data_IF_012168105765
#
_entry.id   IF_012168105765
#
_cell.length_a   1.000
_cell.length_b   1.000
_cell.length_c   1.000
_cell.angle_alpha   90.00
_cell.angle_beta   90.00
_cell.angle_gamma   90.00
#
_symmetry.space_group_name_H-M   'P 1'
#
loop_
_entity.id
_entity.type
_entity.pdbx_description
1 polymer ?
#
# COMPACT_ATOMS: atom_id res chain seq x y z
N UNK A 1 27.60 17.19 8.16
CA UNK A 1 25.98 16.58 8.15
C UNK A 1 25.81 15.66 7.47
N UNK A 2 24.76 15.08 8.03
CA UNK A 2 24.62 13.27 7.66
C UNK A 2 23.83 13.46 6.60
N UNK A 3 23.89 12.03 5.87
CA UNK A 3 22.93 11.96 4.45
C UNK A 3 22.70 10.84 4.61
N UNK A 4 21.67 10.36 5.31
CA UNK A 4 20.34 9.01 5.06
C UNK A 4 19.56 9.46 6.02
N UNK A 5 18.83 10.46 5.79
CA UNK A 5 17.14 10.10 6.61
C UNK A 5 16.54 9.50 5.82
N UNK A 6 16.36 7.79 6.54
CA UNK A 6 15.21 7.46 7.46
C UNK A 6 14.67 9.02 7.65
N UNK A 7 13.44 9.09 7.79
CA UNK A 7 12.52 9.95 8.62
C UNK A 7 12.66 9.57 10.16
N UNK A 8 14.14 9.30 10.64
CA UNK A 8 14.11 8.97 12.03
C UNK A 8 14.26 10.89 12.67
N UNK A 9 13.04 10.96 13.04
CA UNK A 9 12.70 11.61 14.04
C UNK A 9 13.44 12.22 15.40
N UNK A 10 14.08 11.37 15.45
CA UNK A 10 14.75 11.08 16.94
C UNK A 10 16.32 10.40 16.79
N UNK A 11 17.04 10.88 17.45
CA UNK A 11 18.32 10.01 17.76
C UNK A 11 18.10 9.00 19.14
N UNK A 12 17.00 8.99 19.79
CA UNK A 12 16.10 8.56 20.95
C UNK A 12 15.95 7.08 20.49
N UNK A 13 16.41 5.81 21.02
CA UNK A 13 15.36 4.56 20.91
C UNK A 13 14.68 4.40 21.64
N UNK A 14 13.23 4.20 21.03
CA UNK A 14 11.97 3.26 21.80
C UNK A 14 12.42 2.38 21.95
N UNK A 15 11.33 2.46 23.52
CA UNK A 15 11.71 1.47 24.54
C UNK A 15 10.75 0.65 24.73
N UNK A 16 9.22 1.69 24.77
CA UNK A 16 8.17 0.78 24.92
C UNK A 16 7.06 2.26 24.41
N UNK A 17 5.88 1.85 24.42
CA UNK A 17 4.70 2.77 24.54
C UNK A 17 3.57 2.64 25.67
N UNK A 18 3.43 3.09 26.31
CA UNK A 18 2.15 3.19 27.43
C UNK A 18 0.82 3.93 26.74
N UNK A 19 -0.39 3.42 26.71
CA UNK A 19 -1.40 3.88 26.35
C UNK A 19 -2.31 3.83 27.57
N UNK A 20 -3.12 5.21 27.58
CA UNK A 20 -4.14 5.86 28.87
C UNK A 20 -5.41 6.31 28.12
N UNK A 21 -6.12 6.27 29.43
CA UNK A 21 -7.68 6.35 28.74
C UNK A 21 -8.14 7.31 29.92
N UNK A 22 -8.55 8.77 29.88
CA UNK A 22 -9.45 9.81 30.61
C UNK A 22 -10.55 9.40 31.68
N UNK A 23 -10.37 9.68 32.72
CA UNK A 23 -11.54 8.96 33.60
C UNK A 23 -11.84 10.10 34.15
N UNK A 24 -13.21 10.70 33.47
CA UNK A 24 -13.58 12.04 34.36
C UNK A 24 -14.17 11.87 35.78
N UNK A 25 -14.43 10.68 35.75
CA UNK A 25 -14.71 10.51 37.84
C UNK A 25 -14.08 10.80 38.56
N UNK A 26 -12.23 9.89 38.37
CA UNK A 26 -11.52 10.22 38.94
C UNK A 26 -10.89 11.16 38.62
N UNK A 27 -10.79 12.03 37.70
CA UNK A 27 -10.26 13.02 37.06
C UNK A 27 -8.94 12.90 36.96
N UNK A 28 -8.66 11.51 36.53
CA UNK A 28 -7.30 11.23 36.24
C UNK A 28 -7.40 9.89 35.04
N UNK A 29 -6.04 10.19 34.58
CA UNK A 29 -5.43 9.02 33.56
C UNK A 29 -5.63 7.00 33.96
N UNK A 30 -6.43 6.81 33.72
CA UNK A 30 -6.31 4.86 33.82
C UNK A 30 -5.46 4.41 32.63
N UNK A 31 -4.33 3.55 33.15
CA UNK A 31 -3.33 2.83 31.94
C UNK A 31 -4.34 1.36 31.14
N UNK A 32 -3.79 1.40 30.03
CA UNK A 32 -4.98 0.81 29.04
C UNK A 32 -4.49 -0.58 28.55
N UNK A 33 -2.77 -0.04 28.18
CA UNK A 33 -1.98 -1.00 27.79
C UNK A 33 -0.31 -1.02 27.48
N UNK A 34 0.38 -1.51 27.54
CA UNK A 34 1.60 -1.44 27.52
C UNK A 34 2.49 -1.84 26.22
N UNK A 35 3.88 -1.84 25.78
CA UNK A 35 4.21 -2.52 24.58
C UNK A 35 5.83 -2.20 25.28
N UNK A 36 6.54 -3.07 25.95
CA UNK A 36 8.05 -3.18 25.73
C UNK A 36 8.43 -3.48 24.31
N UNK A 37 9.89 -2.19 23.76
CA UNK A 37 10.22 -3.04 22.87
C UNK A 37 11.99 -3.36 23.31
N UNK A 38 12.03 -4.73 23.02
CA UNK A 38 13.36 -5.43 23.32
C UNK A 38 14.21 -5.32 21.58
N UNK A 39 15.21 -4.57 21.50
CA UNK A 39 15.93 -4.34 19.90
C UNK A 39 17.30 -4.78 20.36
N UNK A 40 18.22 -4.78 19.42
CA UNK A 40 19.97 -5.20 19.20
C UNK A 40 20.57 -4.80 17.76
N UNK A 41 21.77 -5.02 18.31
CA UNK A 41 22.59 -4.15 17.60
C UNK A 41 22.73 -5.76 16.61
N UNK A 42 22.38 -5.90 15.55
CA UNK A 42 22.84 -6.79 14.67
C UNK A 42 24.52 -6.76 13.71
N UNK A 43 25.35 -7.52 14.10
CA UNK A 43 26.20 -7.34 13.04
C UNK A 43 26.06 -7.65 11.75
N UNK A 44 26.66 -6.89 10.57
CA UNK A 44 26.94 -7.43 9.05
C UNK A 44 27.53 -8.06 9.04
N UNK A 45 29.00 -8.10 9.76
CA UNK A 45 30.13 -8.74 9.34
C UNK A 45 30.76 -8.58 7.94
N UNK A 46 30.41 -6.96 7.46
CA UNK A 46 31.17 -6.09 6.46
C UNK A 46 32.87 -5.57 6.72
N UNK A 47 32.61 -5.65 8.30
CA UNK A 47 33.75 -4.65 8.97
C UNK A 47 33.97 -5.51 10.01
N UNK A 48 35.29 -5.61 10.23
CA UNK A 48 36.04 -5.93 12.21
C UNK A 48 35.68 -5.69 13.10
N UNK A 49 34.70 -4.44 13.02
CA UNK A 49 34.44 -4.01 14.08
C UNK A 49 32.44 -3.41 14.37
N UNK A 50 32.47 -3.00 15.38
CA UNK A 50 31.07 -2.43 15.54
C UNK A 50 29.89 -1.74 14.68
N UNK A 51 30.73 -0.66 13.93
CA UNK A 51 30.15 0.61 13.32
C UNK A 51 29.18 0.26 12.01
N UNK A 52 29.38 -0.99 11.59
CA UNK A 52 28.00 -1.62 10.40
C UNK A 52 27.00 -1.93 11.35
N UNK A 53 26.85 -2.00 12.61
CA UNK A 53 26.18 -2.51 13.31
C UNK A 53 24.83 -2.49 13.32
N UNK A 54 23.53 -2.63 12.73
CA UNK A 54 22.57 -2.32 13.01
C UNK A 54 21.39 -2.43 13.89
N UNK A 55 20.66 -1.48 14.62
CA UNK A 55 19.51 -1.50 15.73
C UNK A 55 18.17 -2.08 14.92
N UNK A 56 18.21 -3.35 15.64
CA UNK A 56 16.97 -4.02 15.25
C UNK A 56 16.10 -4.48 16.14
N UNK A 57 14.63 -4.23 15.58
CA UNK A 57 13.79 -5.22 16.69
C UNK A 57 13.43 -6.50 17.23
N UNK A 58 13.68 -7.03 18.10
CA UNK A 58 13.58 -8.32 18.16
C UNK A 58 12.86 -9.21 19.13
N UNK A 59 11.70 -8.17 20.11
CA UNK A 59 10.89 -8.32 20.43
C UNK A 59 10.11 -7.35 20.88
N UNK A 60 8.63 -7.24 20.53
CA UNK A 60 7.38 -6.97 21.55
C UNK A 60 6.45 -7.72 22.52
N UNK A 61 6.62 -7.04 23.61
CA UNK A 61 5.67 -7.52 24.49
C UNK A 61 4.65 -6.64 24.44
N UNK A 62 3.26 -6.80 25.03
CA UNK A 62 2.24 -6.72 24.88
C UNK A 62 1.77 -6.93 26.91
N UNK A 63 1.39 -5.71 27.59
CA UNK A 63 0.91 -6.19 29.00
C UNK A 63 -0.37 -5.27 28.66
N UNK A 64 -1.88 -5.52 29.04
CA UNK A 64 -3.01 -4.98 29.16
C UNK A 64 -3.46 -5.03 30.47
N UNK A 65 -3.43 -3.22 31.18
CA UNK A 65 -3.34 -2.75 32.26
C UNK A 65 -5.00 -2.05 32.89
N UNK A 66 -5.76 -2.35 32.16
CA UNK A 66 -7.13 -2.02 32.52
C UNK A 66 -8.04 -2.43 33.46
N UNK A 67 -7.05 -3.08 34.10
CA UNK A 67 -7.98 -4.10 35.00
C UNK A 67 -7.32 -4.10 36.56
N UNK A 68 -7.74 -4.45 37.59
CA UNK A 68 -7.26 -4.40 38.86
C UNK A 68 -5.57 -5.48 38.74
N UNK A 69 -5.57 -5.64 37.94
CA UNK A 69 -3.74 -7.17 37.80
C UNK A 69 -3.45 -7.19 36.66
N UNK A 70 -2.19 -6.74 36.06
CA UNK A 70 -1.75 -6.45 34.68
C UNK A 70 -1.86 -7.73 34.15
N UNK A 71 -2.39 -8.07 32.39
CA UNK A 71 -2.06 -9.25 32.20
C UNK A 71 -1.02 -8.89 31.07
N UNK A 72 0.37 -9.33 31.46
CA UNK A 72 1.60 -9.82 30.75
C UNK A 72 1.12 -11.07 29.06
N UNK A 73 1.30 -10.62 28.07
CA UNK A 73 1.09 -11.28 26.89
C UNK A 73 2.34 -12.05 26.92
N UNK A 74 2.64 -13.34 25.90
CA UNK A 74 3.82 -13.76 25.49
C UNK A 74 4.18 -12.68 24.44
N UNK A 75 5.92 -12.55 24.42
CA UNK A 75 6.10 -11.97 23.55
C UNK A 75 6.00 -12.07 21.74
N UNK A 76 6.09 -11.25 20.85
CA UNK A 76 5.73 -11.28 19.78
C UNK A 76 7.70 -11.42 19.33
N UNK A 77 7.86 -12.28 19.17
CA UNK A 77 9.51 -12.13 18.50
C UNK A 77 10.12 -12.22 17.13
N UNK A 78 10.93 -11.79 16.85
CA UNK A 78 11.59 -11.56 15.42
C UNK A 78 12.94 -11.86 15.32
N UNK A 79 13.35 -12.51 14.19
CA UNK A 79 14.16 -13.53 13.62
C UNK A 79 14.94 -12.59 12.27
N UNK A 80 16.08 -12.63 11.87
CA UNK A 80 16.29 -11.97 10.73
C UNK A 80 17.76 -12.94 9.97
N UNK A 81 17.59 -13.01 8.80
CA UNK A 81 18.56 -13.18 8.05
C UNK A 81 18.96 -12.19 7.21
N UNK A 82 20.41 -12.43 7.10
CA UNK A 82 21.72 -11.31 6.40
C UNK A 82 21.77 -10.85 5.16
N UNK A 83 21.53 -9.61 4.61
CA UNK A 83 21.37 -9.85 2.95
C UNK A 83 22.48 -8.87 2.43
N UNK A 84 23.45 -9.05 1.27
CA UNK A 84 23.95 -7.28 1.03
C UNK A 84 22.82 -6.02 0.38
N UNK A 85 23.06 -4.99 0.54
CA UNK A 85 22.13 -4.34 0.35
C UNK A 85 22.86 -3.17 -0.92
N UNK A 86 24.10 -3.91 -0.94
CA UNK A 86 24.40 -3.10 -1.96
C UNK A 86 25.30 -3.71 -3.10
N UNK A 87 24.79 -3.50 -4.72
CA UNK A 87 25.11 -4.71 -5.47
C UNK A 87 26.79 -4.30 -5.39
N UNK A 88 27.30 -5.42 -5.11
CA UNK A 88 29.13 -5.60 -4.51
C UNK A 88 29.47 -5.83 -5.79
N UNK A 89 30.46 -5.93 -5.71
CA UNK A 89 32.09 -6.09 -6.45
C UNK A 89 33.56 -6.27 -5.56
N UNK A 90 34.75 -6.73 -6.04
CA UNK A 90 36.02 -6.14 -6.34
C UNK A 90 36.32 -4.56 -6.52
N UNK A 91 35.76 -3.53 -5.42
CA UNK A 91 35.80 -2.15 -5.97
C UNK A 91 36.15 -1.74 -4.65
N UNK A 92 36.85 -2.02 -3.46
CA UNK A 92 37.17 -1.30 -1.87
C UNK A 92 35.90 -0.79 -1.08
N UNK A 93 34.32 -1.26 -1.61
CA UNK A 93 33.27 -0.43 -0.75
C UNK A 93 32.57 -1.68 -0.24
N UNK A 94 32.02 -1.01 0.86
CA UNK A 94 31.22 -2.26 1.92
C UNK A 94 30.38 -2.56 1.04
N UNK A 95 29.82 -4.08 1.26
CA UNK A 95 28.29 -4.39 1.17
C UNK A 95 27.25 -4.04 1.44
N UNK A 96 27.68 -3.66 2.11
CA UNK A 96 26.19 -2.59 3.44
C UNK A 96 25.04 -3.73 3.45
N UNK A 97 25.95 -4.95 4.35
CA UNK A 97 24.89 -6.26 4.54
C UNK A 97 24.12 -5.57 5.56
N UNK A 98 22.93 -5.93 5.24
CA UNK A 98 21.62 -5.59 6.18
C UNK A 98 20.82 -6.74 7.31
N UNK A 99 20.45 -6.85 8.35
CA UNK A 99 19.23 -7.96 8.84
C UNK A 99 18.06 -7.55 7.98
N UNK A 100 17.38 -8.77 7.81
CA UNK A 100 15.98 -8.95 6.83
C UNK A 100 15.04 -9.67 7.34
N UNK A 101 14.00 -9.21 8.49
CA UNK A 101 12.89 -10.50 8.80
C UNK A 101 13.00 -11.73 8.00
N UNK A 102 13.34 -12.68 8.77
CA UNK A 102 13.01 -14.33 8.53
C UNK A 102 12.01 -14.90 9.06
N UNK A 103 11.72 -14.15 10.58
CA UNK A 103 10.48 -15.28 11.07
C UNK A 103 9.96 -14.38 12.35
N UNK A 104 8.13 -14.42 12.57
CA UNK A 104 7.83 -13.86 13.20
C UNK A 104 6.78 -14.85 14.14
N UNK A 105 7.24 -14.81 15.32
CA UNK A 105 6.28 -15.80 16.67
C UNK A 105 5.47 -15.09 17.10
N UNK A 106 3.89 -15.21 17.11
CA UNK A 106 2.99 -14.65 17.61
C UNK A 106 2.86 -14.77 19.15
N UNK A 107 2.28 -13.87 19.67
CA UNK A 107 1.69 -14.08 21.06
C UNK A 107 0.99 -15.20 21.21
N UNK A 108 0.44 -16.26 20.71
CA UNK A 108 -0.14 -17.51 20.74
C UNK A 108 1.03 -18.31 20.21
N UNK A 109 2.16 -18.06 19.56
CA UNK A 109 3.09 -19.24 19.33
C UNK A 109 3.09 -19.79 17.61
N UNK A 110 2.19 -18.90 16.92
CA UNK A 110 2.23 -19.65 15.19
C UNK A 110 3.72 -18.48 14.90
N UNK A 111 4.06 -19.49 13.61
CA UNK A 111 5.55 -19.50 13.26
C UNK A 111 5.00 -18.15 11.72
N UNK A 112 5.19 -17.02 11.53
CA UNK A 112 5.37 -17.09 10.00
C UNK A 112 6.51 -16.70 9.85
N UNK A 113 6.87 -17.65 8.47
CA UNK A 113 8.66 -17.73 7.68
C UNK A 113 8.71 -16.39 6.44
N UNK A 114 9.06 -15.34 6.17
CA UNK A 114 9.31 -14.71 5.13
C UNK A 114 10.64 -15.23 4.32
N UNK A 115 10.66 -15.86 3.30
CA UNK A 115 11.22 -16.25 1.94
C UNK A 115 11.63 -14.93 1.02
N UNK A 116 12.76 -14.32 1.02
CA UNK A 116 12.96 -13.39 0.07
C UNK A 116 13.66 -13.89 -1.39
N UNK A 117 14.11 -13.24 -1.76
CA UNK A 117 14.85 -13.63 -3.06
C UNK A 117 15.86 -13.50 -2.80
N UNK A 118 17.09 -14.15 -4.21
CA UNK A 118 18.09 -13.69 -3.65
C UNK A 118 18.24 -12.53 -4.55
N UNK A 119 19.94 -11.66 -4.26
CA UNK A 119 20.46 -10.89 -5.50
C UNK A 119 19.77 -10.63 -6.77
N UNK A 120 19.29 -9.87 -7.23
CA UNK A 120 18.91 -9.97 -8.95
C UNK A 120 20.09 -9.60 -9.59
N UNK A 121 20.60 -7.93 -9.36
CA UNK A 121 21.77 -7.27 -9.82
C UNK A 121 23.30 -7.97 -9.70
N UNK A 122 23.85 -7.81 -10.64
CA UNK A 122 25.36 -7.99 -10.68
C UNK A 122 26.32 -6.42 -11.12
N UNK A 123 27.16 -6.63 -10.36
CA UNK A 123 27.68 -5.00 -10.47
C UNK A 123 27.94 -5.32 -12.46
N UNK A 124 28.54 -5.85 -13.00
CA UNK A 124 28.99 -6.08 -14.04
C UNK A 124 27.49 -5.49 -14.91
N UNK A 125 26.40 -5.89 -14.79
CA UNK A 125 25.32 -5.21 -15.60
C UNK A 125 24.15 -4.04 -15.06
N UNK A 126 25.04 -3.50 -14.32
CA UNK A 126 24.42 -2.46 -13.67
C UNK A 126 25.17 -0.80 -13.69
N UNK A 127 26.65 -1.15 -13.69
CA UNK A 127 27.76 -0.17 -13.76
C UNK A 127 27.62 0.91 -15.24
N UNK A 128 27.46 0.15 -15.87
CA UNK A 128 27.12 0.77 -17.61
C UNK A 128 25.61 1.49 -18.04
N UNK A 129 24.70 0.52 -16.80
CA UNK A 129 23.35 0.21 -17.52
C UNK A 129 22.56 1.49 -17.41
N UNK A 130 21.65 2.16 -18.24
CA UNK A 130 21.25 3.42 -18.58
C UNK A 130 19.99 3.46 -17.52
N UNK A 131 19.96 4.20 -15.87
CA UNK A 131 19.23 3.89 -14.97
C UNK A 131 17.46 4.34 -15.22
N UNK A 132 17.74 5.23 -16.44
CA UNK A 132 16.70 5.13 -17.00
C UNK A 132 15.55 4.47 -17.62
N UNK A 133 16.25 3.42 -18.01
CA UNK A 133 15.70 2.19 -18.70
C UNK A 133 15.49 1.02 -17.63
N UNK A 134 15.88 1.06 -16.53
CA UNK A 134 16.25 0.16 -15.61
C UNK A 134 14.59 -0.84 -15.48
N UNK A 135 14.34 -1.89 -15.11
CA UNK A 135 13.55 -2.97 -15.32
C UNK A 135 14.08 -4.07 -14.24
N UNK A 136 15.27 -4.01 -13.58
CA UNK A 136 14.97 -5.06 -12.71
C UNK A 136 15.11 -4.31 -11.20
N UNK A 137 15.11 -5.50 -9.75
CA UNK A 137 14.75 -5.09 -8.88
C UNK A 137 15.79 -4.68 -7.89
N UNK A 138 16.74 -4.15 -8.58
CA UNK A 138 17.87 -2.88 -8.05
C UNK A 138 17.63 -1.80 -8.58
N UNK A 139 18.67 -0.72 -7.90
CA UNK A 139 18.35 0.84 -7.96
C UNK A 139 19.44 1.67 -8.25
N UNK A 140 19.83 2.56 -8.70
CA UNK A 140 20.72 3.50 -8.68
C UNK A 140 20.57 4.51 -7.07
N UNK A 141 21.64 4.82 -7.03
CA UNK A 141 21.48 6.32 -5.50
C UNK A 141 22.50 6.79 -5.27
N UNK A 142 22.47 7.89 -5.11
CA UNK A 142 23.97 8.56 -5.37
C UNK A 142 24.08 8.64 -3.25
N UNK A 143 25.34 8.20 -2.77
CA UNK A 143 25.43 8.75 -1.55
C UNK A 143 27.42 8.61 -1.30
N UNK A 144 27.59 8.89 -0.28
CA UNK A 144 29.16 9.49 -0.02
C UNK A 144 29.85 7.96 0.22
N UNK A 145 30.48 7.90 -0.85
CA UNK A 145 30.80 6.32 -0.83
C UNK A 145 32.25 6.33 -0.22
N UNK A 146 32.36 5.42 1.27
CA UNK A 146 33.48 5.34 2.25
C UNK A 146 33.61 6.67 3.33
N UNK A 147 32.43 8.05 3.09
CA UNK A 147 32.68 8.88 3.58
C UNK A 147 33.15 10.07 2.59
N UNK A 148 33.15 10.21 1.46
CA UNK A 148 33.75 11.03 0.53
C UNK A 148 32.95 12.12 0.62
N UNK A 149 33.33 13.84 0.19
CA UNK A 149 32.83 14.75 0.44
C UNK A 149 31.41 14.73 -0.73
N UNK A 150 32.05 14.39 -2.15
CA UNK A 150 30.86 14.36 -3.02
C UNK A 150 30.32 13.11 -2.99
N UNK A 151 28.99 12.93 -3.36
CA UNK A 151 28.24 12.17 -3.53
C UNK A 151 28.44 11.15 -5.08
N UNK A 152 28.75 9.90 -5.06
CA UNK A 152 28.68 9.36 -6.59
C UNK A 152 27.41 8.11 -6.52
N UNK A 153 27.22 8.38 -7.57
CA UNK A 153 26.12 6.91 -8.09
C UNK A 153 27.06 5.46 -7.91
N UNK A 154 25.99 5.05 -7.24
CA UNK A 154 26.57 3.14 -6.69
C UNK A 154 24.69 2.39 -7.10
N UNK A 155 24.50 1.18 -7.01
CA UNK A 155 23.49 0.18 -7.02
C UNK A 155 23.13 -0.50 -5.85
N UNK A 156 22.06 -0.67 -5.47
CA UNK A 156 21.33 -1.04 -4.01
C UNK A 156 20.23 -2.15 -4.98
N UNK A 157 20.60 -3.11 -3.79
CA UNK A 157 19.71 -4.69 -4.09
C UNK A 157 18.13 -4.57 -3.76
N UNK A 158 16.62 -4.59 -4.33
CA UNK A 158 15.48 -4.88 -3.70
C UNK A 158 15.35 -6.03 -3.58
N UNK A 159 15.08 -6.70 -2.78
CA UNK A 159 14.82 -7.94 -2.33
C UNK A 159 13.09 -8.19 -2.65
N UNK A 160 12.42 -9.08 -3.02
CA UNK A 160 11.71 -9.77 -3.55
C UNK A 160 10.76 -10.59 -2.24
N UNK A 161 9.75 -10.49 -1.71
CA UNK A 161 8.89 -11.36 -0.96
C UNK A 161 8.80 -12.42 -1.56
N UNK A 162 9.19 -13.56 -2.36
CA UNK A 162 8.98 -15.17 -2.94
C UNK A 162 8.03 -15.91 -2.40
N UNK A 163 8.13 -16.21 -0.33
CA UNK A 163 6.90 -16.62 -0.13
C UNK A 163 6.33 -16.16 1.50
N UNK A 164 4.99 -16.48 2.00
CA UNK A 164 5.00 -16.12 3.28
C UNK A 164 4.42 -17.55 3.59
N UNK A 165 4.96 -18.16 4.97
CA UNK A 165 4.21 -19.45 5.32
C UNK A 165 4.00 -18.95 6.31
N UNK A 166 2.70 -19.51 7.01
CA UNK A 166 2.18 -19.62 8.64
C UNK A 166 2.27 -20.95 8.91
N UNK A 167 2.91 -21.03 9.84
CA UNK A 167 2.55 -22.77 10.72
C UNK A 167 1.99 -22.91 12.03
N UNK A 168 1.34 -23.14 12.77
CA UNK A 168 1.20 -23.45 13.87
C UNK A 168 1.71 -24.89 14.67
N UNK A 169 2.19 -24.58 15.48
CA UNK A 169 3.55 -25.68 15.94
C UNK A 169 2.21 -26.39 17.16
N UNK A 170 1.22 -25.80 18.08
CA UNK A 170 0.60 -26.20 18.34
C UNK A 170 -0.17 -27.48 18.24
N UNK A 171 -0.52 -27.30 16.52
CA UNK A 171 -1.83 -27.69 16.25
C UNK A 171 -1.06 -29.16 15.16
N UNK A 172 -0.61 -29.48 14.81
CA UNK A 172 -0.17 -30.45 13.87
C UNK A 172 -0.97 -30.63 12.03
N UNK A 173 -1.08 -29.19 12.21
CA UNK A 173 -1.99 -28.86 11.00
C UNK A 173 -0.79 -28.55 9.89
N UNK A 174 -1.37 -28.68 8.49
CA UNK A 174 -0.24 -28.05 7.58
C UNK A 174 -0.33 -26.69 7.40
N UNK A 175 1.16 -26.34 7.16
CA UNK A 175 1.31 -24.78 7.16
C UNK A 175 0.63 -24.72 5.84
N UNK A 176 0.01 -23.05 6.22
CA UNK A 176 -0.30 -22.27 5.07
C UNK A 176 0.94 -21.46 3.89
N UNK A 177 1.12 -21.80 2.94
CA UNK A 177 2.09 -21.04 2.08
C UNK A 177 1.04 -19.86 1.20
N UNK A 178 2.25 -18.48 1.16
CA UNK A 178 0.94 -17.74 0.20
C UNK A 178 2.40 -17.71 -0.44
N UNK A 179 2.45 -17.68 -2.26
CA UNK A 179 3.68 -17.50 -3.00
C UNK A 179 3.44 -16.00 -3.95
N UNK A 180 4.64 -15.57 -4.35
CA UNK A 180 4.47 -14.45 -5.42
C UNK A 180 5.60 -14.88 -5.96
N UNK A 181 5.11 -14.16 -7.67
CA UNK A 181 5.91 -14.10 -8.45
C UNK A 181 5.65 -12.10 -9.34
N UNK A 182 6.37 -11.84 -9.89
CA UNK A 182 6.88 -10.52 -9.94
C UNK A 182 7.19 -10.47 -11.42
N UNK A 183 6.76 -9.49 -11.94
CA UNK A 183 6.67 -8.59 -13.68
C UNK A 183 7.16 -7.37 -13.71
N UNK A 184 7.60 -6.56 -14.89
CA UNK A 184 7.86 -4.80 -14.93
C UNK A 184 7.81 -3.99 -13.59
N UNK A 185 9.21 -4.39 -13.15
CA UNK A 185 10.04 -3.45 -11.91
C UNK A 185 9.99 -1.85 -12.70
N UNK A 186 9.50 -1.09 -12.13
CA UNK A 186 9.83 0.25 -12.77
C UNK A 186 10.21 1.54 -11.84
N UNK A 187 11.25 1.96 -12.08
CA UNK A 187 11.84 3.19 -11.33
C UNK A 187 11.65 4.76 -11.48
N UNK A 188 10.82 5.52 -11.39
CA UNK A 188 10.99 6.77 -11.10
C UNK A 188 11.74 7.77 -11.18
N UNK A 189 12.23 9.01 -11.59
CA UNK A 189 13.31 9.90 -11.56
C UNK A 189 13.02 10.23 -10.08
N UNK A 190 13.31 10.62 -9.44
CA UNK A 190 13.71 11.38 -8.06
C UNK A 190 12.91 12.90 -8.23
N UNK A 191 12.35 13.17 -7.78
CA UNK A 191 11.84 14.79 -7.82
C UNK A 191 11.99 15.76 -6.46
N UNK A 192 12.53 15.01 -5.15
CA UNK A 192 12.09 15.62 -4.34
C UNK A 192 13.09 16.62 -4.06
N UNK A 193 12.76 18.17 -3.39
CA UNK A 193 13.41 19.35 -3.62
C UNK A 193 14.29 19.18 -2.53
N UNK A 194 14.32 18.41 -1.48
CA UNK A 194 15.17 17.93 -0.35
C UNK A 194 16.93 17.24 -1.25
N UNK A 195 16.50 16.69 -2.38
CA UNK A 195 18.08 16.30 -2.97
C UNK A 195 18.62 17.44 -3.74
N UNK A 196 19.47 17.26 -3.70
CA UNK A 196 20.39 18.42 -4.84
C UNK A 196 20.18 17.51 -6.42
N UNK A 197 20.15 18.52 -7.48
CA UNK A 197 19.40 18.60 -8.59
C UNK A 197 20.10 17.49 -9.41
N UNK A 198 22.22 17.81 -8.99
CA UNK A 198 22.70 16.95 -9.62
C UNK A 198 22.98 15.50 -8.58
N UNK A 199 21.77 15.01 -7.65
CA UNK A 199 22.44 13.77 -7.25
C UNK A 199 20.79 13.12 -7.03
N UNK A 200 19.94 13.56 -8.04
CA UNK A 200 18.48 12.87 -7.86
C UNK A 200 18.91 12.10 -9.61
N UNK A 201 18.53 10.54 -9.10
CA UNK A 201 18.16 9.28 -10.25
C UNK A 201 17.12 8.76 -10.00
N UNK A 202 16.76 8.00 -10.93
CA UNK A 202 15.75 6.66 -11.00
C UNK A 202 16.07 5.99 -9.57
N UNK A 203 15.66 6.35 -8.58
CA UNK A 203 15.73 5.77 -7.00
C UNK A 203 14.81 5.47 -6.65
N UNK A 204 13.38 6.08 -6.93
CA UNK A 204 12.00 6.08 -6.56
C UNK A 204 11.18 5.24 -6.96
N UNK A 205 10.68 3.85 -6.25
CA UNK A 205 10.41 2.63 -6.43
C UNK A 205 8.51 2.50 -7.03
N UNK A 206 8.66 2.28 -8.27
CA UNK A 206 7.41 2.27 -8.61
C UNK A 206 6.37 1.30 -8.81
N UNK A 207 6.83 -0.06 -7.85
CA UNK A 207 6.27 -1.36 -7.73
C UNK A 207 6.55 -2.39 -9.15
N UNK A 208 5.89 -3.28 -9.15
CA UNK A 208 5.37 -4.09 -10.13
C UNK A 208 4.69 -4.46 -10.81
N UNK A 209 4.87 -3.75 -12.29
CA UNK A 209 3.32 -3.85 -13.17
C UNK A 209 2.33 -5.10 -12.94
N UNK A 210 2.60 -6.53 -12.71
CA UNK A 210 1.83 -7.47 -12.40
C UNK A 210 2.80 -7.88 -11.21
N UNK A 211 1.59 -8.68 -10.38
CA UNK A 211 2.05 -9.28 -9.11
C UNK A 211 1.12 -10.93 -9.43
N UNK A 212 1.55 -12.29 -9.55
CA UNK A 212 1.01 -13.31 -9.27
C UNK A 212 0.87 -13.72 -7.94
N UNK A 213 -0.55 -14.05 -6.94
CA UNK A 213 -0.13 -14.62 -6.20
C UNK A 213 -0.61 -16.05 -5.92
N UNK A 214 -0.20 -17.04 -5.17
CA UNK A 214 -0.85 -17.97 -4.63
C UNK A 214 -0.69 -18.32 -3.06
N UNK A 215 -2.13 -18.78 -3.07
CA UNK A 215 -2.28 -19.69 -1.41
C UNK A 215 -2.62 -21.06 -1.80
N UNK A 216 -1.74 -21.87 -0.39
CA UNK A 216 -2.06 -23.15 -0.75
C UNK A 216 -0.43 -24.25 -0.99
N UNK A 217 -0.11 -25.21 -0.80
CA UNK A 217 1.25 -25.78 -0.61
C UNK A 217 1.77 -25.70 -2.38
N UNK A 218 2.80 -25.89 -2.54
CA UNK A 218 3.32 -26.45 -3.79
C UNK A 218 2.91 -27.18 -4.29
N UNK A 219 2.67 -27.30 -5.47
CA UNK A 219 2.08 -28.61 -5.99
C UNK A 219 0.57 -29.08 -5.84
N UNK A 220 -0.07 -28.46 -4.29
CA UNK A 220 -1.06 -28.75 -4.32
C UNK A 220 -2.28 -28.17 -5.56
N UNK A 221 -3.56 -28.28 -5.61
CA UNK A 221 -4.19 -27.22 -5.18
C UNK A 221 -4.33 -25.91 -4.79
N UNK A 222 -4.33 -24.75 -5.50
CA UNK A 222 -4.22 -23.48 -4.78
C UNK A 222 -5.31 -22.49 -5.47
N UNK A 223 -5.33 -21.77 -4.58
CA UNK A 223 -6.24 -20.15 -5.54
C UNK A 223 -4.92 -18.96 -5.93
N UNK A 224 -5.43 -19.24 -7.21
CA UNK A 224 -4.20 -18.30 -8.05
C UNK A 224 -5.02 -16.59 -8.06
N UNK A 225 -4.55 -15.60 -8.16
CA UNK A 225 -4.59 -14.29 -8.35
C UNK A 225 -3.75 -13.80 -9.00
N UNK A 226 -4.48 -12.93 -10.09
CA UNK A 226 -3.18 -12.60 -11.11
C UNK A 226 -3.49 -10.45 -11.03
N UNK A 227 -2.90 -9.52 -10.82
CA UNK A 227 -2.83 -8.38 -10.48
C UNK A 227 -2.04 -7.37 -11.60
N UNK A 228 -2.61 -6.46 -12.12
CA UNK A 228 -2.16 -5.63 -12.94
C UNK A 228 -2.49 -4.32 -12.09
N UNK A 229 -0.97 -3.37 -12.09
CA UNK A 229 -0.79 -2.05 -11.35
C UNK A 229 -0.53 -0.61 -12.27
N UNK A 230 -1.07 0.34 -12.08
CA UNK A 230 -0.84 1.27 -12.92
C UNK A 230 0.57 2.10 -11.64
N UNK A 231 1.69 2.29 -12.36
CA UNK A 231 3.07 2.39 -12.13
C UNK A 231 3.33 4.19 -11.56
N UNK A 232 2.37 4.77 -12.94
CA UNK A 232 2.77 5.98 -13.09
C UNK A 232 3.71 6.99 -13.55
N UNK A 233 4.17 5.77 -14.39
CA UNK A 233 5.87 6.00 -15.85
C UNK A 233 5.36 6.92 -16.56
N UNK A 234 3.89 7.25 -17.31
CA UNK A 234 3.91 8.86 -17.82
C UNK A 234 4.77 9.82 -17.33
N UNK A 235 4.99 10.45 -18.27
CA UNK A 235 5.95 11.74 -18.19
C UNK A 235 7.27 12.30 -17.35
N UNK A 236 7.62 10.66 -16.93
CA UNK A 236 9.06 10.28 -16.11
C UNK A 236 10.02 10.67 -16.99
N UNK A 237 10.93 11.28 -16.61
CA UNK A 237 12.16 12.24 -17.35
C UNK A 237 12.82 10.77 -17.62
N UNK A 238 13.70 11.19 -19.16
CA UNK A 238 14.33 10.41 -19.65
C UNK A 238 15.63 11.13 -19.69
N UNK A 239 16.89 9.78 -19.27
CA UNK A 239 18.53 10.31 -19.71
C UNK A 239 18.69 11.94 -20.24
N UNK A 240 18.45 11.96 -21.60
CA UNK A 240 18.31 12.83 -22.40
C UNK A 240 17.56 14.06 -22.39
N UNK A 241 16.72 13.86 -21.27
CA UNK A 241 15.70 15.21 -21.10
C UNK A 241 14.88 15.32 -21.86
N UNK A 242 14.38 14.16 -21.91
CA UNK A 242 12.71 13.91 -22.70
C UNK A 242 11.59 13.25 -21.77
N UNK A 243 10.47 12.79 -21.63
CA UNK A 243 9.31 12.49 -21.59
C UNK A 243 9.02 10.72 -22.07
N UNK A 244 8.40 10.19 -21.08
CA UNK A 244 8.21 8.76 -21.13
C UNK A 244 6.97 9.04 -21.66
N UNK A 245 6.60 8.48 -22.78
CA UNK A 245 4.91 7.87 -23.12
C UNK A 245 4.45 6.78 -22.82
N UNK A 246 3.79 6.45 -21.84
CA UNK A 246 3.44 4.92 -21.09
C UNK A 246 2.08 4.92 -21.04
N UNK A 247 1.10 3.84 -21.34
CA UNK A 247 -0.07 3.41 -21.37
C UNK A 247 -0.23 1.73 -21.16
N UNK A 248 -0.82 1.64 -20.12
CA UNK A 248 -1.01 0.05 -19.90
C UNK A 248 -2.34 -0.47 -20.67
N UNK A 249 -2.35 -1.72 -21.10
CA UNK A 249 -3.00 -2.12 -21.77
C UNK A 249 -3.60 -3.36 -20.53
N UNK A 250 -4.74 -3.53 -21.04
CA UNK A 250 -5.33 -4.51 -19.65
C UNK A 250 -4.42 -6.09 -20.27
N UNK A 251 -5.05 -7.27 -19.49
CA UNK A 251 -4.97 -8.61 -19.68
C UNK A 251 -5.28 -8.57 -21.14
N UNK A 252 -4.82 -9.73 -21.65
CA UNK A 252 -5.05 -9.98 -22.73
C UNK A 252 -6.30 -11.67 -22.52
N UNK A 253 -6.35 -11.99 -21.49
CA UNK A 253 -6.72 -12.94 -21.12
C UNK A 253 -7.74 -13.11 -19.62
N UNK A 254 -8.59 -13.24 -19.60
CA UNK A 254 -9.60 -13.13 -20.32
C UNK A 254 -9.82 -11.87 -20.96
N UNK A 255 -10.02 -11.47 -22.05
CA UNK A 255 -10.69 -10.55 -22.81
C UNK A 255 -11.86 -9.66 -22.43
N UNK A 256 -11.84 -8.83 -21.31
CA UNK A 256 -12.68 -8.28 -21.14
C UNK A 256 -13.24 -7.16 -21.62
N UNK A 257 -13.06 -6.48 -22.60
CA UNK A 257 -12.93 -5.53 -23.41
C UNK A 257 -12.74 -4.38 -22.92
N UNK A 258 -11.72 -4.22 -21.45
CA UNK A 258 -11.18 -3.07 -20.98
C UNK A 258 -10.22 -2.32 -22.18
N UNK A 259 -10.26 -0.70 -21.82
CA UNK A 259 -9.44 -0.13 -22.57
C UNK A 259 -8.28 0.45 -22.02
N UNK A 260 -7.38 0.71 -22.68
CA UNK A 260 -5.43 1.01 -22.23
C UNK A 260 -5.84 2.14 -21.51
N UNK A 261 -5.05 2.25 -20.64
CA UNK A 261 -5.21 3.68 -19.70
C UNK A 261 -3.42 4.46 -19.46
N UNK A 262 -3.36 5.98 -20.31
CA UNK A 262 -2.42 6.53 -19.84
C UNK A 262 -1.69 6.33 -18.31
N UNK A 263 -0.59 6.23 -18.57
CA UNK A 263 -0.04 5.51 -16.61
C UNK A 263 0.45 6.87 -16.00
N UNK A 264 -0.22 7.48 -15.57
CA UNK A 264 -0.09 9.04 -15.56
C UNK A 264 0.15 8.50 -14.21
N UNK A 265 1.31 9.63 -13.18
CA UNK A 265 2.37 9.43 -11.58
C UNK A 265 1.04 9.51 -10.92
N UNK A 266 -0.22 9.89 -10.98
CA UNK A 266 -1.12 10.21 -9.84
C UNK A 266 -1.85 9.09 -9.86
N UNK A 267 -1.54 8.06 -10.80
CA UNK A 267 -2.32 6.52 -10.08
C UNK A 267 -1.02 5.31 -10.06
N UNK A 268 0.38 5.94 -9.27
CA UNK A 268 0.95 5.28 -9.36
C UNK A 268 0.58 4.58 -8.36
N UNK A 269 0.71 2.83 -7.97
CA UNK A 269 0.15 2.19 -7.26
C UNK A 269 -1.09 1.60 -6.96
N UNK A 270 -2.24 2.05 -8.31
CA UNK A 270 -3.25 1.93 -8.09
C UNK A 270 -3.65 0.21 -9.13
N UNK A 271 -4.24 -0.29 -8.42
CA UNK A 271 -4.72 -1.74 -8.86
C UNK A 271 -5.35 -1.30 -10.55
N UNK A 272 -5.63 -1.67 -11.51
CA UNK A 272 -6.07 -1.50 -12.51
C UNK A 272 -6.76 -2.90 -13.49
N UNK A 273 -6.18 -3.83 -13.04
CA UNK A 273 -6.98 -5.23 -13.20
C UNK A 273 -6.92 -6.51 -12.34
N UNK A 274 -7.64 -7.04 -12.03
CA UNK A 274 -7.43 -8.43 -11.49
C UNK A 274 -7.94 -9.76 -11.67
N UNK A 275 -7.46 -10.61 -11.31
CA UNK A 275 -8.31 -11.61 -12.87
C UNK A 275 -7.86 -13.09 -11.30
N UNK A 276 -9.22 -13.83 -10.61
CA UNK A 276 -9.02 -14.93 -9.55
C UNK A 276 -9.34 -16.22 -10.53
N UNK A 277 -8.29 -17.17 -10.12
CA UNK A 277 -8.35 -18.03 -11.12
C UNK A 277 -8.75 -19.53 -10.29
N UNK A 278 -9.32 -20.75 -10.39
CA UNK A 278 -9.45 -21.40 -9.86
C UNK A 278 -8.51 -22.72 -11.09
N UNK A 279 -7.67 -23.12 -10.38
CA UNK A 279 -6.69 -23.71 -11.27
C UNK A 279 -5.88 -22.97 -12.34
N UNK A 280 -6.18 -22.58 -13.67
CA UNK A 280 -6.03 -22.26 -14.83
C UNK A 280 -6.92 -21.66 -15.39
N UNK A 281 -8.27 -21.79 -14.86
CA UNK A 281 -9.45 -21.16 -15.29
C UNK A 281 -9.57 -20.09 -14.52
N UNK A 282 -10.36 -19.04 -15.19
CA UNK A 282 -10.25 -17.80 -14.70
C UNK A 282 -12.11 -17.42 -14.23
N UNK A 283 -12.30 -16.75 -13.06
CA UNK A 283 -13.68 -17.49 -12.56
C UNK A 283 -14.11 -16.02 -12.50
N UNK A 284 -13.55 -14.98 -11.99
CA UNK A 284 -13.26 -13.63 -11.37
C UNK A 284 -12.62 -12.42 -12.15
N UNK A 285 -13.16 -11.49 -12.07
CA UNK A 285 -12.41 -10.45 -12.16
C UNK A 285 -12.88 -9.35 -11.72
N UNK A 286 -11.87 -7.82 -11.79
CA UNK A 286 -12.36 -6.41 -11.74
C UNK A 286 -11.52 -5.76 -12.50
N UNK A 287 -11.37 -4.97 -12.98
CA UNK A 287 -11.29 -3.65 -13.76
C UNK A 287 -11.53 -2.27 -12.87
N UNK A 288 -10.94 -1.15 -12.67
CA UNK A 288 -11.01 -0.20 -12.07
C UNK A 288 -10.05 0.45 -12.84
N UNK A 289 -11.02 1.79 -13.37
CA UNK A 289 -11.21 3.19 -13.74
C UNK A 289 -10.57 3.72 -12.54
N UNK A 290 -9.51 4.49 -12.23
CA UNK A 290 -8.91 5.68 -11.41
C UNK A 290 -9.61 6.98 -12.27
N UNK A 291 -9.66 8.05 -11.00
CA UNK A 291 -9.96 9.42 -11.43
C UNK A 291 -9.18 10.28 -10.44
N UNK A 292 -8.76 11.35 -10.92
CA UNK A 292 -8.20 12.45 -10.51
C UNK A 292 -8.61 13.72 -10.06
N UNK A 293 -8.34 14.34 -9.51
CA UNK A 293 -8.23 16.23 -9.35
C UNK A 293 -7.07 16.76 -8.86
N UNK A 294 -6.93 18.07 -9.49
CA UNK A 294 -5.74 18.87 -8.45
C UNK A 294 -6.66 19.13 -7.61
N UNK A 295 -5.57 19.34 -6.33
CA UNK A 295 -6.07 20.26 -5.35
C UNK A 295 -5.29 21.31 -4.84
N UNK A 296 -3.75 21.32 -5.19
CA UNK A 296 -2.94 22.43 -5.02
C UNK A 296 -2.12 21.99 -5.62
N UNK A 297 -0.75 23.15 -5.94
CA UNK A 297 0.09 23.23 -6.77
C UNK A 297 1.38 24.23 -6.49
N UNK A 298 2.57 23.22 -5.96
CA UNK A 298 3.41 24.41 -5.96
C UNK A 298 4.73 24.11 -7.02
N UNK A 299 5.57 25.06 -7.26
CA UNK A 299 6.55 25.07 -8.67
C UNK A 299 7.50 25.55 -6.90
N UNK A 300 8.13 24.92 -6.52
CA UNK A 300 9.65 24.89 -6.02
C UNK A 300 10.58 25.84 -6.78
N UNK A 301 11.72 26.46 -6.84
CA UNK A 301 13.01 26.36 -7.32
C UNK A 301 13.58 25.36 -7.76
N UNK A 302 14.12 25.30 -8.82
CA UNK A 302 15.26 23.69 -8.75
C UNK A 302 14.65 22.51 -8.54
N UNK A 303 13.49 22.58 -8.99
CA UNK A 303 12.55 21.15 -8.80
C UNK A 303 11.27 21.40 -9.69
N UNK A 304 10.64 20.22 -10.46
CA UNK A 304 9.29 20.00 -10.88
C UNK A 304 8.40 20.48 -9.92
N UNK A 305 7.14 20.47 -10.26
CA UNK A 305 5.70 21.19 -10.18
C UNK A 305 5.42 19.72 -9.31
N UNK A 306 5.12 19.87 -7.75
CA UNK A 306 4.56 19.22 -7.17
C UNK A 306 3.06 19.45 -6.95
N UNK A 307 2.33 18.43 -7.23
CA UNK A 307 1.15 18.77 -7.25
C UNK A 307 0.30 17.54 -6.27
N UNK A 308 -0.51 18.16 -5.44
CA UNK A 308 -1.17 17.33 -4.49
C UNK A 308 -2.73 17.50 -5.47
N UNK A 309 -3.17 15.95 -5.06
CA UNK A 309 -4.34 15.51 -5.56
C UNK A 309 -5.17 14.85 -4.91
N UNK A 310 -7.06 15.17 -5.48
CA UNK A 310 -7.16 13.62 -5.02
C UNK A 310 -7.29 12.68 -5.93
N UNK A 311 -7.33 11.15 -5.54
CA UNK A 311 -6.95 10.32 -6.40
C UNK A 311 -7.96 8.98 -5.32
N UNK A 312 -8.78 8.38 -6.81
CA UNK A 312 -9.83 7.75 -6.17
C UNK A 312 -10.25 6.32 -7.30
N UNK A 313 -11.10 5.49 -7.28
CA UNK A 313 -11.28 4.83 -8.24
C UNK A 313 -12.95 5.59 -8.70
N UNK A 314 -13.02 5.65 -10.34
CA UNK A 314 -14.24 6.28 -10.58
C UNK A 314 -15.30 5.32 -10.95
N UNK A 315 -14.42 4.14 -11.75
CA UNK A 315 -15.24 2.84 -12.31
C UNK A 315 -14.99 2.26 -11.33
N UNK A 316 -15.91 0.73 -11.16
CA UNK A 316 -15.28 -0.68 -10.84
C UNK A 316 -16.36 -1.39 -12.06
N UNK A 317 -15.77 -2.48 -12.34
CA UNK A 317 -16.37 -3.32 -13.02
C UNK A 317 -16.29 -4.86 -12.94
N UNK A 318 -16.83 -5.36 -12.28
CA UNK A 318 -16.55 -6.44 -11.79
C UNK A 318 -17.50 -7.72 -12.63
N UNK A 319 -16.58 -8.80 -12.67
CA UNK A 319 -17.29 -9.95 -14.32
C UNK A 319 -16.96 -11.18 -13.01
N UNK A 320 -18.09 -11.78 -13.56
CA UNK A 320 -18.00 -13.25 -13.08
C UNK A 320 -18.33 -14.65 -14.41
N UNK A 321 -17.72 -15.19 -14.39
CA UNK A 321 -17.63 -16.29 -15.30
C UNK A 321 -18.63 -17.61 -15.44
N UNK A 322 -19.88 -17.40 -15.93
CA UNK A 322 -20.69 -17.84 -16.03
C UNK A 322 -20.29 -19.60 -16.97
N UNK A 323 -20.23 -20.88 -15.82
CA UNK A 323 -19.53 -21.82 -16.58
C UNK A 323 -20.69 -22.36 -17.47
N UNK A 324 -21.79 -22.53 -17.00
CA UNK A 324 -23.30 -23.09 -17.95
C UNK A 324 -23.45 -21.96 -19.32
N UNK A 325 -23.12 -20.97 -19.45
CA UNK A 325 -23.17 -19.94 -20.86
C UNK A 325 -21.83 -20.02 -21.32
N UNK A 326 -20.66 -19.87 -20.80
CA UNK A 326 -19.71 -19.96 -20.98
C UNK A 326 -19.38 -18.42 -21.49
N UNK A 327 -20.02 -17.73 -20.81
CA UNK A 327 -19.85 -15.92 -20.90
C UNK A 327 -19.50 -15.26 -19.88
N UNK A 328 -18.81 -14.18 -20.26
CA UNK A 328 -19.01 -13.19 -18.82
C UNK A 328 -20.20 -12.60 -18.32
N UNK A 329 -20.26 -12.55 -17.30
CA UNK A 329 -21.22 -11.24 -16.36
C UNK A 329 -20.78 -10.11 -15.77
N UNK A 330 -20.65 -9.16 -16.64
CA UNK A 330 -20.44 -7.72 -15.83
C UNK A 330 -21.32 -7.53 -14.96
N UNK A 331 -20.86 -6.65 -13.47
CA UNK A 331 -21.35 -5.80 -12.85
C UNK A 331 -20.70 -4.31 -12.94
N UNK A 332 -21.35 -2.96 -13.62
CA UNK A 332 -20.27 -2.29 -12.95
C UNK A 332 -20.83 -0.88 -12.06
N UNK A 333 -20.12 -0.34 -11.19
CA UNK A 333 -20.55 1.10 -10.38
C UNK A 333 -19.60 2.16 -11.23
N UNK A 334 -20.35 2.99 -10.84
CA UNK A 334 -19.88 4.48 -11.54
C UNK A 334 -19.70 5.57 -10.32
N UNK A 335 -18.76 5.91 -9.86
CA UNK A 335 -19.05 7.44 -9.23
C UNK A 335 -18.46 8.57 -8.89
N UNK A 336 -19.34 9.47 -9.30
CA UNK A 336 -19.44 11.03 -9.42
C UNK A 336 -18.57 11.48 -8.24
N UNK A 337 -17.60 12.30 -8.59
CA UNK A 337 -17.08 13.18 -7.40
C UNK A 337 -17.27 14.67 -7.31
N UNK A 338 -17.40 15.45 -6.17
CA UNK A 338 -17.46 16.88 -6.08
C UNK A 338 -15.57 17.57 -6.09
N UNK A 339 -16.00 18.47 -6.13
CA UNK A 339 -14.05 19.59 -5.73
C UNK A 339 -13.65 19.46 -4.69
N UNK A 340 -14.53 18.26 -3.88
CA UNK A 340 -13.47 18.33 -2.53
C UNK A 340 -13.19 16.46 -2.62
N UNK A 341 -13.62 15.99 -4.32
CA UNK A 341 -13.41 14.15 -3.78
C UNK A 341 -14.52 13.93 -3.48
N UNK A 342 -15.65 14.44 -2.80
CA UNK A 342 -16.39 13.46 -2.13
C UNK A 342 -17.32 12.67 -3.29
N UNK A 343 -17.82 11.46 -2.84
CA UNK A 343 -18.75 10.98 -3.56
C UNK A 343 -20.31 11.49 -3.63
N UNK A 344 -20.37 12.50 -4.43
CA UNK A 344 -21.78 12.75 -4.64
C UNK A 344 -22.93 11.39 -5.51
N UNK A 345 -22.21 11.02 -6.49
CA UNK A 345 -23.47 9.91 -7.42
C UNK A 345 -22.81 9.08 -7.39
N UNK A 346 -23.49 7.99 -7.25
CA UNK A 346 -22.73 6.27 -7.85
C UNK A 346 -23.74 5.57 -8.10
N UNK A 347 -24.10 5.72 -9.11
CA UNK A 347 -24.53 4.62 -10.23
C UNK A 347 -23.76 2.91 -10.22
N UNK A 348 -25.48 2.05 -9.76
CA UNK A 348 -24.93 0.36 -9.58
C UNK A 348 -25.93 0.15 -10.72
N UNK A 349 -24.96 -0.20 -12.05
CA UNK A 349 -25.95 -0.80 -13.63
C UNK A 349 -25.99 -2.21 -13.05
N UNK A 350 -26.18 -2.32 -11.63
CA UNK A 350 -26.77 -4.05 -12.10
C UNK A 350 -25.72 -5.16 -12.47
N UNK A 351 -26.40 -5.87 -13.07
CA UNK A 351 -26.00 -6.47 -14.75
C UNK A 351 -25.67 -5.66 -15.94
N UNK A 352 -24.44 -5.27 -16.48
CA UNK A 352 -24.73 -4.52 -17.72
C UNK A 352 -25.41 -5.57 -18.72
N UNK A 353 -26.34 -4.44 -19.35
CA UNK A 353 -27.18 -5.26 -20.60
C UNK A 353 -28.42 -5.49 -19.65
N UNK A 354 -28.41 -5.45 -19.02
CA UNK A 354 -30.05 -6.33 -18.40
C UNK A 354 -30.49 -4.56 -17.57
N UNK A 355 -31.40 -4.08 -18.37
CA UNK A 355 -32.12 -2.90 -17.91
C UNK A 355 -33.14 -3.53 -16.11
N UNK A 356 -33.16 -2.30 -15.77
CA UNK A 356 -34.27 -2.54 -14.51
C UNK A 356 -33.56 -3.22 -13.43
N UNK A 357 -32.64 -3.34 -13.14
CA UNK A 357 -31.39 -3.60 -12.05
C UNK A 357 -30.50 -2.90 -11.63
N UNK A 358 -30.85 -1.50 -12.17
CA UNK A 358 -29.88 -0.22 -11.69
C UNK A 358 -30.66 0.51 -10.64
N UNK A 359 -29.60 0.90 -9.63
CA UNK A 359 -30.16 1.73 -8.32
C UNK A 359 -28.91 3.04 -8.57
N UNK A 360 -29.11 3.71 -8.32
CA UNK A 360 -28.49 5.39 -7.75
C UNK A 360 -28.60 5.83 -6.68
N UNK A 361 -27.46 6.11 -5.92
CA UNK A 361 -27.45 6.43 -4.26
C UNK A 361 -26.79 8.05 -5.16
N UNK A 362 -27.48 9.09 -4.20
CA UNK A 362 -26.90 10.30 -4.14
C UNK A 362 -26.93 11.02 -3.21
N UNK A 363 -25.46 11.42 -2.77
CA UNK A 363 -25.10 11.76 -1.63
C UNK A 363 -25.07 13.52 -1.34
N UNK A 364 -25.71 14.13 -0.43
CA UNK A 364 -24.77 15.44 0.32
C UNK A 364 -24.70 16.00 1.25
N UNK A 365 -23.72 16.68 1.18
CA UNK A 365 -22.92 17.57 2.45
C UNK A 365 -23.33 18.34 2.79
N UNK A 366 -23.29 18.43 4.39
CA UNK A 366 -23.15 20.16 4.97
C UNK A 366 -21.83 20.51 5.05
N UNK A 367 -21.65 21.23 4.29
CA UNK A 367 -20.31 22.02 4.53
C UNK A 367 -20.46 23.09 5.37
N UNK A 368 -19.52 23.16 6.34
CA UNK A 368 -19.04 24.72 6.92
C UNK A 368 -17.45 25.20 5.95
N UNK A 369 -18.38 26.14 5.26
CA UNK A 369 -17.43 26.77 4.39
C UNK A 369 -16.62 28.11 5.24
N UNK A 370 -17.07 28.34 6.26
CA UNK A 370 -16.67 29.96 6.84
C UNK A 370 -15.93 29.07 8.29
N UNK A 371 -15.10 27.97 8.63
CA UNK A 371 -14.27 27.59 9.57
C UNK A 371 -13.38 26.34 9.11
N UNK A 372 -12.82 26.13 10.28
CA UNK A 372 -11.83 24.65 10.39
C UNK A 372 -12.78 23.32 10.27
N UNK A 373 -13.78 23.07 10.20
CA UNK A 373 -14.67 21.78 10.49
C UNK A 373 -14.91 21.07 9.55
N UNK A 374 -14.46 19.64 9.33
CA UNK A 374 -14.89 18.28 8.61
C UNK A 374 -16.17 18.72 8.18
N UNK A 375 -16.47 18.26 6.78
CA UNK A 375 -17.92 18.35 5.75
C UNK A 375 -18.16 17.00 6.94
N UNK A 376 -19.50 17.03 7.00
CA UNK A 376 -20.53 15.49 7.89
C UNK A 376 -21.36 15.50 6.24
N UNK A 377 -21.67 14.61 6.32
CA UNK A 377 -22.61 13.79 5.39
C UNK A 377 -23.88 13.98 6.22
N UNK A 378 -24.83 15.01 5.15
CA UNK A 378 -26.21 15.72 5.77
C UNK A 378 -27.26 14.71 5.71
N UNK A 379 -27.27 14.19 3.97
CA UNK A 379 -28.25 13.31 3.63
C UNK A 379 -27.75 12.43 2.49
N UNK A 380 -28.15 10.96 2.78
CA UNK A 380 -27.88 10.11 1.53
C UNK A 380 -29.65 9.52 0.63
N UNK A 381 -29.48 9.74 -0.04
CA UNK A 381 -30.65 9.33 -0.86
C UNK A 381 -30.57 8.22 -1.87
N UNK A 382 -31.11 6.63 -1.78
CA UNK A 382 -31.20 5.63 -2.72
C UNK A 382 -32.34 5.91 -3.34
N UNK A 383 -32.05 5.63 -5.13
CA UNK A 383 -33.72 5.07 -5.51
C UNK A 383 -33.00 4.12 -6.64
N UNK A 384 -34.04 3.08 -7.00
CA UNK A 384 -33.83 2.54 -7.94
C UNK A 384 -34.38 2.98 -9.25
N UNK A 385 -33.40 3.16 -10.20
CA UNK A 385 -33.48 3.81 -11.70
C UNK A 385 -34.47 2.60 -12.55
N UNK A 386 -35.66 2.97 -12.77
CA UNK A 386 -36.22 2.25 -14.32
C UNK A 386 -35.82 3.32 -15.53
N UNK A 387 -34.44 3.09 -16.24
CA UNK A 387 -34.13 3.96 -17.05
C UNK A 387 -34.24 5.46 -17.09
N UNK A 388 -33.88 5.95 -18.28
CA UNK A 388 -33.50 7.65 -18.12
C UNK A 388 -34.40 8.44 -17.79
N UNK A 389 -33.64 9.45 -16.81
CA UNK A 389 -33.88 10.27 -15.72
C UNK A 389 -35.37 11.24 -16.20
N UNK A 390 -36.26 10.37 -14.98
CA UNK A 390 -38.04 10.81 -14.49
C UNK A 390 -37.37 11.26 -13.49
N UNK A 391 -37.57 13.01 -13.25
CA UNK A 391 -36.91 13.57 -12.02
C UNK A 391 -37.85 13.17 -10.99
N UNK A 392 -38.25 11.66 -10.35
CA UNK A 392 -39.15 12.34 -8.95
C UNK A 392 -38.41 12.01 -7.94
N UNK A 393 -38.72 13.51 -7.30
CA UNK A 393 -37.93 13.85 -6.20
C UNK A 393 -39.15 13.28 -4.82
N UNK A 394 -38.87 12.37 -4.18
CA UNK A 394 -39.08 12.05 -2.42
C UNK A 394 -38.62 12.86 -1.50
N UNK A 395 -39.14 14.59 -1.29
CA UNK A 395 -38.52 15.32 -0.39
C UNK A 395 -39.41 14.87 1.40
N UNK A 396 -38.33 14.43 1.55
CA UNK A 396 -38.73 13.97 3.30
C UNK A 396 -38.46 15.56 3.92
N UNK A 397 -39.30 16.21 4.65
CA UNK A 397 -39.21 17.20 5.28
C UNK A 397 -38.72 17.09 6.25
N UNK A 398 -36.98 18.02 6.44
CA UNK A 398 -36.76 18.23 7.50
C UNK A 398 -37.23 19.16 8.73
N UNK A 399 -37.43 18.54 9.97
CA UNK A 399 -38.55 19.81 10.93
C UNK A 399 -37.59 20.87 11.42
N UNK A 400 -37.57 21.95 11.44
CA UNK A 400 -36.94 23.41 12.21
C UNK A 400 -37.24 23.09 13.67
N UNK A 401 -35.98 22.90 14.27
CA UNK A 401 -35.52 23.80 15.11
C UNK A 401 -35.01 22.62 16.52
N UNK A 402 -33.96 22.68 17.06
CA UNK A 402 -33.66 22.79 18.66
C UNK A 402 -32.38 23.40 18.57
N UNK A 403 -32.49 24.87 19.58
CA UNK A 403 -31.37 25.64 20.17
C UNK A 403 -30.02 25.19 20.56
N UNK A 404 -29.20 25.47 20.42
CA UNK A 404 -27.37 25.55 21.07
C UNK A 404 -28.03 25.67 22.83
N UNK A 405 -27.29 23.86 23.48
CA UNK A 405 -27.00 24.21 24.53
C UNK A 405 -26.08 23.59 24.76
N UNK A 406 -24.99 24.01 25.62
CA UNK A 406 -24.07 23.10 25.78
C UNK A 406 -23.51 21.91 27.13
N UNK A 407 -23.15 21.17 26.23
CA UNK A 407 -22.91 19.73 27.37
C UNK A 407 -22.72 18.38 27.04
N UNK A 408 -21.71 18.00 27.52
CA UNK A 408 -20.83 16.56 27.60
C UNK A 408 -21.46 15.54 26.56
N UNK A 409 -20.74 15.14 25.73
CA UNK A 409 -20.29 13.93 24.95
C UNK A 409 -19.97 13.03 25.17
N UNK A 410 -20.77 12.22 26.04
CA UNK A 410 -20.64 10.79 25.85
C UNK A 410 -20.78 9.86 24.10
N UNK A 411 -19.39 9.20 23.93
CA UNK A 411 -19.88 8.86 22.55
C UNK A 411 -20.12 7.16 22.28
N UNK A 412 -21.23 6.85 22.41
CA UNK A 412 -21.79 5.21 22.44
C UNK A 412 -21.30 5.32 20.99
N UNK A 413 -20.97 4.00 20.61
CA UNK A 413 -20.36 3.46 19.35
C UNK A 413 -21.61 2.76 19.45
N UNK A 414 -22.19 3.17 18.29
CA UNK A 414 -23.48 1.82 17.65
C UNK A 414 -22.74 1.20 16.70
N UNK A 415 -22.74 0.17 15.99
CA UNK A 415 -21.96 -0.86 15.41
C UNK A 415 -23.19 -0.67 14.28
N UNK A 416 -22.70 -0.09 12.72
CA UNK A 416 -22.88 -0.84 11.78
C UNK A 416 -22.66 -2.10 10.92
N UNK A 417 -22.94 -3.01 11.03
CA UNK A 417 -22.52 -4.30 10.28
C UNK A 417 -22.79 -4.27 9.31
N UNK A 418 -21.44 -3.95 7.91
CA UNK A 418 -21.16 -4.37 6.87
C UNK A 418 -20.37 -5.57 6.58
N UNK A 419 -20.94 -6.58 6.41
CA UNK A 419 -20.34 -8.15 5.69
C UNK A 419 -19.36 -7.73 4.97
N UNK A 420 -18.29 -6.88 5.12
CA UNK A 420 -16.99 -7.23 4.19
C UNK A 420 -16.17 -8.42 3.94
N UNK A 421 -16.61 -9.81 3.15
CA UNK A 421 -15.47 -10.54 3.14
C UNK A 421 -13.93 -9.95 3.07
N UNK A 422 -13.78 -10.62 4.06
CA UNK A 422 -11.94 -10.34 3.86
C UNK A 422 -11.21 -10.89 2.84
N UNK A 423 -10.81 -9.65 2.16
CA UNK A 423 -9.51 -9.56 1.19
C UNK A 423 -8.36 -9.48 1.87
N UNK A 424 -7.48 -10.32 2.00
CA UNK A 424 -6.18 -10.36 2.28
C UNK A 424 -5.59 -9.08 1.68
N UNK A 425 -4.70 -8.07 2.49
CA UNK A 425 -4.35 -7.02 1.59
C UNK A 425 -2.93 -7.81 1.04
N UNK A 426 -2.48 -7.27 -0.42
CA UNK A 426 -1.47 -7.28 -0.85
C UNK A 426 -0.09 -7.19 0.65
N UNK A 427 0.42 -8.21 0.37
CA UNK A 427 1.83 -8.72 1.03
C UNK A 427 3.28 -7.55 1.56
N UNK A 428 2.64 -6.02 0.60
CA UNK A 428 4.17 -5.57 0.62
C UNK A 428 3.63 -3.98 1.23
N UNK A 429 2.64 -3.97 1.97
CA UNK A 429 2.70 -2.51 2.42
C UNK A 429 2.97 -3.04 4.25
N UNK A 430 3.64 -4.16 4.80
CA UNK A 430 3.98 -4.14 5.90
C UNK A 430 5.85 -4.51 6.36
N UNK A 431 6.32 -4.79 5.04
CA UNK A 431 7.65 -5.06 6.03
C UNK A 431 8.93 -4.03 5.03
N UNK A 432 8.44 -3.01 4.66
CA UNK A 432 9.53 -1.80 4.88
C UNK A 432 9.36 -0.41 5.35
N UNK A 433 10.00 -0.66 6.43
CA UNK A 433 10.60 0.82 7.67
C UNK A 433 11.81 0.27 8.25
#
# INVERSE_FOLDING_TARGET
>A
MEPHRNSSFTRKRLTGIDTFSYNATSAAYDAVDSWDFTGQYLDGGDIGDSSDHVLTLKSIKRTAKAGTTGIAMDPINFTYQMRPNRVDATDHILPLTRPRISTITSETGAITTVTLSGEECVRSQVIDAAPDTNTRSCYPQFWNINGATEASIDWFQKYRVLAVTVSDPAGDNEAVEHSYSYSGAAWHHGDSPFTPKDERTWSEWRGYAQVTAWTGATNTTRSKTVSLFLQGMHGDKNKDGTTKSVTVAPFSSPALGAASITDKDEYSGQLREQVTYDGSTAISATVNDPWSQETARQSPPGAGDHVARFVRTEKVHSYTYLTASRTWRERQTSTTFDSYGMPVTVDDFGQVGKGSDETCTRTWYARNTAGPGFAQRARAQAVRSPGPPANESVRQRADPGFGASTGSRLLEWQALGEGASLVDPPAEDVIQR
#
